data_IF_677723502610
#
_entry.id   IF_677723502610
#
_cell.length_a   1.000
_cell.length_b   1.000
_cell.length_c   1.000
_cell.angle_alpha   90.00
_cell.angle_beta   90.00
_cell.angle_gamma   90.00
#
_symmetry.space_group_name_H-M   'P 1'
#
loop_
_entity.id
_entity.type
_entity.pdbx_description
1 polymer ?
#
# COMPACT_ATOMS: atom_id res chain seq x y z
N UNK A 1 16.94 -27.61 -17.26
CA UNK A 1 17.20 -27.76 -16.23
C UNK A 1 17.01 -26.57 -15.17
N UNK A 2 17.30 -25.45 -15.44
CA UNK A 2 16.72 -24.51 -14.48
C UNK A 2 15.65 -24.29 -14.52
N UNK A 3 14.80 -24.35 -14.99
CA UNK A 3 13.24 -24.23 -14.55
C UNK A 3 12.51 -25.05 -13.57
N UNK A 4 12.96 -25.91 -13.65
CA UNK A 4 12.75 -27.23 -12.75
C UNK A 4 12.85 -26.68 -10.77
N UNK A 5 13.99 -26.24 -10.98
CA UNK A 5 14.41 -25.80 -9.52
C UNK A 5 13.62 -23.82 -9.31
N UNK A 6 13.36 -23.15 -10.08
CA UNK A 6 12.66 -22.13 -9.97
C UNK A 6 11.26 -22.36 -9.36
N UNK A 7 10.66 -23.35 -9.76
CA UNK A 7 9.21 -23.99 -9.46
C UNK A 7 9.40 -24.87 -8.06
N UNK A 8 10.22 -25.58 -7.71
CA UNK A 8 10.48 -25.90 -6.27
C UNK A 8 10.25 -24.70 -5.57
N UNK A 9 11.28 -23.67 -5.76
CA UNK A 9 10.90 -22.56 -4.33
C UNK A 9 9.64 -21.82 -4.48
N UNK A 10 8.21 -21.99 -4.85
CA UNK A 10 7.03 -21.49 -4.95
C UNK A 10 6.46 -22.17 -3.59
N UNK A 11 6.77 -23.60 -3.01
CA UNK A 11 6.34 -24.08 -2.52
C UNK A 11 7.48 -24.38 -1.36
N UNK A 12 8.98 -23.68 -1.27
CA UNK A 12 9.45 -23.58 0.11
C UNK A 12 9.83 -22.42 1.07
N UNK A 13 9.51 -22.57 2.04
CA UNK A 13 9.78 -21.58 3.15
C UNK A 13 11.04 -21.33 3.19
N UNK A 14 11.75 -20.21 3.34
CA UNK A 14 12.87 -19.63 3.34
C UNK A 14 13.51 -20.40 4.42
N UNK A 15 13.04 -21.30 5.65
CA UNK A 15 14.21 -22.05 6.51
C UNK A 15 14.64 -23.23 5.46
N UNK A 16 13.93 -23.98 4.45
CA UNK A 16 13.95 -24.78 3.70
C UNK A 16 15.25 -24.44 2.56
N UNK A 17 15.14 -22.83 2.10
CA UNK A 17 15.64 -23.04 0.84
C UNK A 17 16.90 -22.66 1.79
N UNK A 18 17.61 -22.12 3.09
CA UNK A 18 18.58 -22.06 3.30
C UNK A 18 19.25 -22.94 3.49
N UNK A 19 18.52 -24.04 4.22
CA UNK A 19 19.19 -25.41 4.40
C UNK A 19 19.50 -26.27 3.12
N UNK A 20 18.71 -25.89 1.75
CA UNK A 20 18.74 -26.67 0.57
C UNK A 20 20.23 -26.04 -0.20
N UNK A 21 20.43 -24.87 -0.09
CA UNK A 21 21.26 -24.18 -1.09
C UNK A 21 22.56 -24.07 0.04
N UNK A 22 22.54 -24.19 1.10
CA UNK A 22 23.47 -23.66 2.68
C UNK A 22 24.08 -22.27 2.02
N UNK A 23 23.25 -21.47 2.10
CA UNK A 23 23.03 -20.00 1.66
C UNK A 23 22.12 -19.45 2.06
N UNK A 24 22.49 -18.19 2.91
CA UNK A 24 21.08 -17.21 3.05
C UNK A 24 21.47 -15.53 1.97
N UNK A 25 19.77 -16.18 1.44
CA UNK A 25 19.56 -15.12 0.52
C UNK A 25 19.91 -13.76 0.37
N UNK A 26 19.88 -13.28 1.90
CA UNK A 26 20.57 -11.85 2.58
C UNK A 26 21.77 -11.53 1.73
N UNK A 27 23.00 -12.60 1.77
CA UNK A 27 23.98 -12.47 1.51
C UNK A 27 24.24 -12.12 -0.04
N UNK A 28 23.31 -12.30 -0.64
CA UNK A 28 23.08 -12.21 -2.21
C UNK A 28 22.59 -10.26 -2.51
N UNK A 29 23.23 -9.86 -3.40
CA UNK A 29 22.69 -8.63 -4.03
C UNK A 29 21.34 -9.11 -4.45
N UNK A 30 20.44 -10.14 -5.40
CA UNK A 30 19.53 -10.18 -5.29
C UNK A 30 18.14 -10.32 -3.96
N UNK A 31 18.47 -10.77 -2.87
CA UNK A 31 17.85 -10.87 -1.97
C UNK A 31 18.17 -9.60 -0.97
N UNK A 32 19.34 -8.70 -1.20
CA UNK A 32 19.45 -6.99 -0.64
C UNK A 32 18.14 -6.30 -1.51
N UNK A 33 18.08 -6.57 -2.99
CA UNK A 33 17.51 -5.77 -4.14
C UNK A 33 16.12 -6.19 -3.69
N UNK A 34 15.65 -7.33 -3.33
CA UNK A 34 14.48 -7.68 -2.72
C UNK A 34 13.62 -7.18 -2.11
N UNK A 35 14.17 -7.04 -0.97
CA UNK A 35 14.31 -6.90 0.67
C UNK A 35 13.95 -4.98 0.28
N UNK A 36 14.94 -4.73 -0.27
CA UNK A 36 14.54 -2.83 -0.66
C UNK A 36 13.48 -2.77 -1.31
N UNK A 37 13.07 -3.50 -2.49
CA UNK A 37 12.14 -3.42 -3.07
C UNK A 37 10.99 -3.61 -2.44
N UNK A 38 10.71 -4.46 -1.48
CA UNK A 38 9.73 -4.89 -0.34
C UNK A 38 9.45 -3.69 0.40
N UNK A 39 10.84 -3.37 0.92
CA UNK A 39 10.57 -2.52 2.44
C UNK A 39 9.64 -1.02 1.72
N UNK A 40 10.75 -0.82 0.49
CA UNK A 40 9.97 0.76 -0.34
C UNK A 40 8.57 0.91 -1.18
N UNK A 41 8.20 -0.70 -1.59
CA UNK A 41 6.47 -0.79 -1.59
C UNK A 41 5.62 -0.68 -0.22
N UNK A 42 6.90 -1.38 0.92
CA UNK A 42 5.84 -1.59 1.71
C UNK A 42 5.60 -0.06 2.47
N UNK A 43 6.43 0.80 2.84
CA UNK A 43 6.79 1.96 3.25
C UNK A 43 5.75 3.29 2.33
N UNK A 44 5.50 3.01 0.77
CA UNK A 44 4.62 3.67 -0.06
C UNK A 44 2.97 3.04 0.11
N UNK A 45 2.94 1.78 0.43
CA UNK A 45 1.84 1.57 0.82
C UNK A 45 0.92 1.61 2.07
N UNK A 46 1.71 1.25 3.09
CA UNK A 46 1.46 1.91 4.48
C UNK A 46 1.17 3.84 4.66
N UNK A 47 2.04 4.42 3.99
CA UNK A 47 1.91 5.85 3.98
C UNK A 47 0.45 5.89 3.38
N UNK A 48 -0.08 5.56 2.28
CA UNK A 48 -1.29 5.68 1.27
C UNK A 48 -2.47 4.94 2.02
N UNK A 49 -2.14 3.98 2.59
CA UNK A 49 -3.17 3.49 3.57
C UNK A 49 -3.76 4.16 5.07
N UNK A 50 -2.35 5.02 5.56
CA UNK A 50 -2.59 5.74 6.51
C UNK A 50 -3.32 6.75 5.90
N UNK A 51 -3.17 7.77 5.06
CA UNK A 51 -3.71 9.14 4.29
C UNK A 51 -5.32 8.38 4.38
N UNK A 52 -5.58 7.28 3.77
CA UNK A 52 -7.23 7.14 3.55
C UNK A 52 -7.70 6.80 5.05
N UNK A 53 -6.97 6.68 5.63
CA UNK A 53 -7.39 5.97 7.00
C UNK A 53 -8.05 7.28 7.67
N UNK A 54 -7.00 7.97 7.42
CA UNK A 54 -7.37 10.02 8.45
C UNK A 54 -8.13 10.40 7.71
N UNK A 55 -8.15 10.44 6.08
CA UNK A 55 -9.07 11.34 5.54
C UNK A 55 -10.24 10.66 5.72
N UNK A 56 -10.81 9.51 5.70
CA UNK A 56 -12.52 8.96 6.34
C UNK A 56 -12.16 9.36 7.63
N UNK A 57 -11.96 9.29 8.23
CA UNK A 57 -12.26 9.64 9.77
C UNK A 57 -12.71 11.37 9.77
N UNK A 58 -11.73 12.20 8.81
CA UNK A 58 -12.29 13.57 8.89
C UNK A 58 -13.40 13.80 8.47
N UNK A 59 -13.72 13.14 7.10
CA UNK A 59 -15.33 13.07 6.30
C UNK A 59 -16.55 12.76 6.98
N UNK A 60 -15.69 11.72 8.19
CA UNK A 60 -17.10 10.93 8.98
C UNK A 60 -17.43 12.08 9.83
N UNK A 61 -16.00 12.78 10.59
CA UNK A 61 -16.29 13.91 11.58
C UNK A 61 -17.36 14.80 11.05
N UNK A 62 -16.91 15.35 9.38
CA UNK A 62 -17.39 16.35 8.90
C UNK A 62 -19.21 16.19 8.59
N UNK A 63 -19.38 15.46 7.64
CA UNK A 63 -20.37 15.16 7.20
C UNK A 63 -21.39 13.67 7.74
N UNK A 64 -20.36 13.10 8.85
CA UNK A 64 -21.39 11.93 9.16
C UNK A 64 -21.33 10.73 8.52
N UNK A 65 -22.09 9.90 8.02
CA UNK A 65 -21.87 8.16 7.67
C UNK A 65 -21.66 8.28 6.27
N UNK A 66 -20.80 8.38 5.91
CA UNK A 66 -20.17 8.06 4.08
C UNK A 66 -21.12 6.88 3.28
N UNK A 67 -21.47 7.36 2.28
CA UNK A 67 -22.23 6.38 0.95
C UNK A 67 -20.92 5.71 0.75
N UNK A 68 -21.04 4.40 0.22
CA UNK A 68 -20.29 2.81 -0.01
C UNK A 68 -19.82 3.93 -1.13
N UNK A 69 -20.28 4.59 -2.48
CA UNK A 69 -19.96 5.21 -3.30
C UNK A 69 -18.44 5.88 -2.87
N UNK A 70 -18.54 6.94 -1.85
CA UNK A 70 -17.46 7.51 -1.20
C UNK A 70 -16.63 6.85 -0.53
N UNK A 71 -16.58 5.69 -0.01
CA UNK A 71 -15.73 4.69 0.26
C UNK A 71 -14.70 4.08 -0.55
N UNK A 72 -15.68 3.71 -1.27
CA UNK A 72 -14.97 3.02 -2.55
C UNK A 72 -13.86 4.26 -3.38
N UNK A 73 -14.99 5.28 -3.54
CA UNK A 73 -13.70 6.35 -3.93
C UNK A 73 -12.19 6.20 -3.30
N UNK A 74 -12.24 6.44 -2.37
CA UNK A 74 -11.37 7.16 -1.56
C UNK A 74 -10.48 5.50 -0.68
N UNK A 75 -10.88 4.45 -1.02
CA UNK A 75 -9.66 3.65 -1.40
C UNK A 75 -9.23 2.75 -3.01
N UNK A 76 -9.65 3.81 -3.57
CA UNK A 76 -8.99 3.53 -5.19
C UNK A 76 -7.69 4.69 -5.48
N UNK A 77 -8.40 5.81 -4.88
CA UNK A 77 -7.66 7.39 -4.43
C UNK A 77 -6.47 7.16 -4.49
N UNK A 78 -5.06 8.01 -5.50
CA UNK A 78 -3.78 7.90 -5.15
C UNK A 78 -3.79 8.75 -3.71
N UNK A 79 -2.00 9.09 -3.65
CA UNK A 79 -1.72 9.67 -2.46
C UNK A 79 -1.70 11.16 -2.66
N UNK A 80 -1.76 11.79 -3.63
CA UNK A 80 -1.85 13.19 -4.17
C UNK A 80 -3.22 13.59 -4.25
N UNK A 81 -4.21 12.79 -4.61
CA UNK A 81 -5.70 12.82 -4.38
C UNK A 81 -6.16 13.26 -3.42
N UNK A 82 -6.03 12.37 -2.49
CA UNK A 82 -6.18 12.34 -1.05
C UNK A 82 -5.49 13.75 -0.07
N UNK A 83 -4.16 14.30 -0.76
CA UNK A 83 -3.15 15.38 -0.15
C UNK A 83 -4.61 16.53 -1.04
N UNK A 84 -5.20 15.97 -1.69
CA UNK A 84 -5.82 17.66 -2.11
C UNK A 84 -7.26 17.70 -1.77
N UNK A 85 -7.49 16.47 -1.73
CA UNK A 85 -9.22 16.62 -0.65
C UNK A 85 -8.87 16.58 0.69
N UNK A 86 -7.71 16.33 0.91
CA UNK A 86 -8.02 16.55 2.41
C UNK A 86 -7.63 18.21 2.64
N UNK A 87 -7.06 18.78 1.94
CA UNK A 87 -6.77 20.49 2.13
C UNK A 87 -8.30 20.94 1.46
N UNK A 88 -8.97 20.51 0.41
CA UNK A 88 -10.51 20.86 0.59
C UNK A 88 -11.95 20.96 1.32
N UNK A 89 -10.96 19.72 2.46
CA UNK A 89 -11.99 19.78 3.69
C UNK A 89 -11.85 20.92 4.42
N UNK A 90 -11.10 21.39 4.63
CA UNK A 90 -11.71 23.13 5.45
C UNK A 90 -12.20 23.66 4.60
N UNK A 91 -12.66 23.92 3.68
CA UNK A 91 -13.32 25.24 3.04
C UNK A 91 -14.82 24.49 2.42
N UNK A 92 -14.92 23.30 2.10
CA UNK A 92 -15.74 22.69 0.97
C UNK A 92 -17.39 23.01 1.96
N UNK A 93 -18.31 23.55 1.17
CA UNK A 93 -19.42 23.53 2.57
C UNK A 93 -20.46 22.34 2.43
N UNK A 94 -20.04 21.06 1.47
CA UNK A 94 -20.39 19.84 0.75
C UNK A 94 -19.88 19.03 0.60
N UNK A 95 -20.35 17.67 0.60
CA UNK A 95 -19.17 16.34 0.54
C UNK A 95 -18.67 16.48 -0.91
N UNK A 96 -19.59 17.20 -2.21
CA UNK A 96 -18.93 17.04 -3.11
C UNK A 96 -17.88 18.16 -3.56
N UNK A 97 -17.77 19.04 -2.88
CA UNK A 97 -16.98 19.97 -2.90
C UNK A 97 -15.14 19.97 -2.63
N UNK A 98 -15.16 18.52 -1.28
CA UNK A 98 -13.92 17.72 -1.24
C UNK A 98 -13.52 17.33 -2.42
N UNK A 99 -14.20 16.94 -3.34
CA UNK A 99 -13.58 15.75 -3.98
C UNK A 99 -13.46 16.74 -5.19
N UNK A 100 -13.39 17.97 -5.78
CA UNK A 100 -13.60 18.82 -7.08
C UNK A 100 -11.73 19.14 -7.08
N UNK A 101 -11.17 19.62 -8.25
CA UNK A 101 -9.79 19.44 -8.40
C UNK A 101 -9.32 20.92 -7.61
#
# INVERSE_FOLDING_TARGET
>A
MELFLLNRFRKLSNEEVINMLNLNLMDTQAGQDIYHMGMTEGERKGQTNGERGIFMRLLKKRFGKLPYSVESKIENATSAQLEQWALNILDAKTMEDVFQN
#
